data_IF_986765741755
#
_entry.id   IF_986765741755
#
_cell.length_a   1.000
_cell.length_b   1.000
_cell.length_c   1.000
_cell.angle_alpha   90.00
_cell.angle_beta   90.00
_cell.angle_gamma   90.00
#
_symmetry.space_group_name_H-M   'P 1'
#
loop_
_entity.id
_entity.type
_entity.pdbx_description
1 polymer ?
#
# COMPACT_ATOMS: atom_id res chain seq x y z
N UNK A 1 34.09 -50.12 1.86
CA UNK A 1 34.80 -49.65 0.89
C UNK A 1 33.43 -49.51 0.04
N UNK A 2 32.51 -50.27 -0.15
CA UNK A 2 31.59 -50.10 -1.20
C UNK A 2 30.47 -48.91 -0.84
N UNK A 3 29.99 -48.56 0.77
CA UNK A 3 29.24 -47.45 0.86
C UNK A 3 29.85 -46.21 1.03
N UNK A 4 30.99 -45.90 0.72
CA UNK A 4 31.66 -44.59 0.41
C UNK A 4 31.81 -44.68 -1.36
N UNK A 5 32.00 -45.30 -2.06
CA UNK A 5 31.97 -44.92 -3.53
C UNK A 5 30.39 -44.95 -3.84
N UNK A 6 29.02 -45.97 -3.05
CA UNK A 6 27.88 -45.49 -3.25
C UNK A 6 27.36 -44.36 -2.52
N UNK A 7 27.93 -43.38 -1.50
CA UNK A 7 27.84 -42.21 -1.23
C UNK A 7 28.05 -41.10 -2.70
N UNK A 8 29.72 -41.56 -3.19
CA UNK A 8 30.03 -40.82 -3.56
C UNK A 8 29.37 -40.40 -5.06
N UNK A 9 29.18 -41.88 -5.89
CA UNK A 9 28.19 -41.58 -6.97
C UNK A 9 26.94 -40.96 -7.11
N UNK A 10 26.53 -41.30 -5.47
CA UNK A 10 25.10 -40.69 -5.51
C UNK A 10 25.31 -38.67 -5.15
N UNK A 11 25.95 -38.30 -4.70
CA UNK A 11 26.63 -37.10 -4.84
C UNK A 11 26.79 -36.61 -6.22
N UNK A 12 27.81 -36.75 -7.06
CA UNK A 12 28.20 -37.16 -8.40
C UNK A 12 27.16 -36.85 -9.39
N UNK A 13 25.56 -37.72 -8.78
CA UNK A 13 24.57 -37.52 -9.68
C UNK A 13 23.98 -36.72 -9.30
N UNK A 14 23.52 -36.38 -8.17
CA UNK A 14 23.08 -35.26 -7.92
C UNK A 14 23.22 -33.73 -8.60
N UNK A 15 24.92 -33.43 -8.38
CA UNK A 15 25.55 -32.14 -8.66
C UNK A 15 25.13 -32.53 -10.77
N UNK A 16 25.21 -33.65 -11.40
CA UNK A 16 25.02 -33.56 -12.61
C UNK A 16 23.44 -33.23 -12.73
N UNK A 17 22.32 -33.30 -11.85
CA UNK A 17 21.27 -33.36 -12.08
C UNK A 17 20.40 -32.26 -11.68
N UNK A 18 21.69 -31.37 -10.51
CA UNK A 18 21.07 -29.93 -10.32
C UNK A 18 21.43 -28.90 -10.76
N UNK A 19 20.43 -28.42 -11.67
CA UNK A 19 21.02 -26.90 -12.40
C UNK A 19 20.46 -25.99 -10.77
N UNK A 20 21.61 -25.75 -10.43
CA UNK A 20 21.64 -24.89 -9.30
C UNK A 20 20.84 -23.23 -9.48
N UNK A 21 21.30 -22.93 -10.78
CA UNK A 21 20.83 -21.49 -11.54
C UNK A 21 19.59 -21.77 -11.47
N UNK A 22 18.89 -22.94 -12.22
CA UNK A 22 17.42 -22.57 -12.35
C UNK A 22 16.95 -22.62 -10.88
N UNK A 23 16.98 -23.40 -10.23
CA UNK A 23 16.50 -23.47 -8.32
C UNK A 23 16.53 -22.34 -8.05
N UNK A 24 17.72 -21.33 -8.40
CA UNK A 24 17.88 -20.22 -7.78
C UNK A 24 17.09 -19.13 -8.45
N UNK A 25 16.81 -19.25 -9.94
CA UNK A 25 15.77 -18.30 -10.20
C UNK A 25 14.44 -19.04 -10.12
N UNK A 26 13.66 -19.65 -10.35
CA UNK A 26 12.69 -20.59 -9.54
C UNK A 26 12.53 -20.20 -8.49
N UNK A 27 13.33 -19.75 -7.45
CA UNK A 27 13.44 -19.94 -6.06
C UNK A 27 12.99 -18.09 -5.75
N UNK A 28 13.79 -17.21 -6.82
CA UNK A 28 13.58 -15.86 -7.08
C UNK A 28 11.81 -15.60 -7.06
N UNK A 29 11.59 -16.30 -8.20
CA UNK A 29 10.27 -16.04 -9.31
C UNK A 29 9.31 -16.51 -8.05
N UNK A 30 9.70 -17.33 -6.96
CA UNK A 30 8.86 -17.96 -6.28
C UNK A 30 8.07 -18.97 -6.45
N UNK A 31 8.79 -19.99 -7.34
CA UNK A 31 7.77 -21.37 -8.11
C UNK A 31 8.66 -22.39 -6.92
N UNK A 32 8.21 -23.65 -7.55
CA UNK A 32 8.96 -24.92 -6.93
C UNK A 32 10.03 -25.24 -7.82
N UNK A 33 10.86 -25.70 -7.24
CA UNK A 33 11.96 -26.35 -8.19
C UNK A 33 11.41 -27.31 -8.99
N UNK A 34 11.84 -26.55 -10.44
CA UNK A 34 11.56 -27.24 -11.67
C UNK A 34 12.45 -28.00 -12.67
N UNK A 35 12.98 -28.69 -13.60
CA UNK A 35 13.59 -28.85 -14.43
C UNK A 35 13.13 -28.20 -15.64
N UNK A 36 12.17 -27.64 -15.84
CA UNK A 36 11.57 -26.70 -17.15
C UNK A 36 12.11 -25.98 -17.07
N UNK A 37 12.95 -25.46 -18.24
CA UNK A 37 13.71 -24.14 -18.44
C UNK A 37 13.13 -22.88 -19.43
N UNK A 38 11.78 -23.42 -19.37
CA UNK A 38 10.83 -22.65 -20.36
C UNK A 38 9.91 -22.09 -18.96
N UNK A 39 9.91 -21.98 -17.62
CA UNK A 39 8.94 -22.06 -16.81
C UNK A 39 9.22 -20.64 -16.19
N UNK A 40 10.43 -20.19 -15.92
CA UNK A 40 10.61 -18.96 -15.38
C UNK A 40 10.76 -18.05 -16.27
N UNK A 41 10.94 -18.13 -17.60
CA UNK A 41 10.76 -16.72 -18.47
C UNK A 41 9.16 -17.12 -18.84
N UNK A 42 8.20 -17.71 -18.47
CA UNK A 42 6.86 -17.77 -18.33
C UNK A 42 6.29 -16.85 -17.20
N UNK A 43 6.96 -17.80 -15.73
CA UNK A 43 6.49 -16.79 -15.01
C UNK A 43 6.99 -14.92 -14.79
N UNK A 44 8.69 -14.53 -15.41
CA UNK A 44 8.95 -13.29 -15.70
C UNK A 44 8.24 -12.72 -16.50
N UNK A 45 7.29 -12.98 -17.58
CA UNK A 45 6.43 -12.62 -18.38
C UNK A 45 5.09 -11.93 -17.52
N UNK A 46 4.57 -13.11 -16.58
CA UNK A 46 3.39 -12.65 -16.19
C UNK A 46 3.53 -11.43 -14.82
N UNK A 47 4.76 -11.55 -14.45
CA UNK A 47 5.28 -10.45 -13.44
C UNK A 47 4.91 -9.51 -13.83
N UNK A 48 5.48 -9.62 -15.10
CA UNK A 48 5.64 -7.98 -15.99
C UNK A 48 4.15 -7.17 -16.56
N UNK A 49 3.73 -8.06 -16.70
CA UNK A 49 2.43 -8.04 -17.18
C UNK A 49 1.48 -7.59 -15.68
N UNK A 50 1.79 -8.07 -14.43
CA UNK A 50 0.83 -7.78 -13.46
C UNK A 50 1.20 -6.34 -12.92
N UNK A 51 2.71 -6.36 -13.32
CA UNK A 51 3.54 -5.00 -12.60
C UNK A 51 2.90 -3.95 -13.63
N UNK A 52 2.67 -4.12 -14.76
CA UNK A 52 2.24 -3.37 -16.24
C UNK A 52 0.88 -2.94 -15.85
N UNK A 53 -0.05 -4.13 -15.41
CA UNK A 53 -1.57 -3.45 -15.44
C UNK A 53 -1.55 -3.25 -13.57
N UNK A 54 -0.90 -3.27 -12.84
CA UNK A 54 -0.90 -3.01 -11.46
C UNK A 54 -0.68 -1.30 -11.31
N UNK A 55 0.27 -1.00 -12.97
CA UNK A 55 0.72 0.63 -13.11
C UNK A 55 -0.55 1.67 -13.53
N UNK A 56 -0.98 0.97 -14.13
CA UNK A 56 -2.42 1.20 -15.14
C UNK A 56 -3.34 1.49 -14.00
N UNK A 57 -3.87 0.55 -13.20
CA UNK A 57 -4.44 0.73 -12.30
C UNK A 57 -4.42 1.76 -11.37
N UNK A 58 -3.35 2.06 -10.93
CA UNK A 58 -2.63 2.93 -9.96
C UNK A 58 -2.80 4.43 -10.89
N UNK A 59 -2.40 4.44 -11.93
CA UNK A 59 -2.86 6.06 -12.37
C UNK A 59 -4.21 6.06 -13.20
N UNK A 60 -4.89 5.16 -13.20
CA UNK A 60 -6.31 5.46 -13.35
C UNK A 60 -7.20 6.00 -11.95
N UNK A 61 -6.66 5.29 -10.79
CA UNK A 61 -6.99 5.52 -9.66
C UNK A 61 -6.91 6.94 -9.17
N UNK A 62 -5.75 7.75 -9.65
CA UNK A 62 -4.73 8.70 -9.19
C UNK A 62 -6.14 9.85 -9.78
N UNK A 63 -6.14 9.14 -11.55
CA UNK A 63 -7.02 10.04 -12.22
C UNK A 63 -8.65 10.26 -11.79
N UNK A 64 -9.04 9.59 -11.03
CA UNK A 64 -10.38 9.67 -10.71
C UNK A 64 -10.28 10.19 -9.73
N UNK A 65 -9.28 9.87 -8.66
CA UNK A 65 -9.26 11.11 -7.22
C UNK A 65 -9.19 12.37 -8.05
N UNK A 66 -8.47 12.73 -9.15
CA UNK A 66 -8.50 13.99 -9.04
C UNK A 66 -9.32 15.06 -10.09
N UNK A 67 -10.37 13.95 -10.58
CA UNK A 67 -11.44 14.28 -11.14
C UNK A 67 -12.38 14.55 -10.15
N UNK A 68 -12.63 13.64 -8.97
CA UNK A 68 -13.60 13.97 -7.48
C UNK A 68 -13.01 15.59 -7.29
N UNK A 69 -11.93 15.27 -6.67
CA UNK A 69 -11.25 16.61 -6.11
C UNK A 69 -11.70 18.02 -6.83
N UNK A 70 -12.04 17.57 -7.96
CA UNK A 70 -11.66 18.64 -9.12
C UNK A 70 -13.54 19.15 -9.23
N UNK A 71 -14.61 17.77 -8.94
CA UNK A 71 -16.30 18.04 -8.71
C UNK A 71 -16.37 18.36 -7.12
N UNK A 72 -15.60 17.92 -6.40
CA UNK A 72 -15.55 18.41 -4.48
C UNK A 72 -15.93 20.23 -4.83
N UNK A 73 -14.14 20.46 -5.70
CA UNK A 73 -14.13 22.21 -5.51
C UNK A 73 -15.09 22.75 -6.58
N UNK A 74 -15.40 22.60 -7.25
CA UNK A 74 -16.72 22.81 -7.72
C UNK A 74 -17.70 23.02 -7.30
N UNK A 75 -18.42 21.75 -6.83
CA UNK A 75 -19.76 21.97 -5.81
C UNK A 75 -19.63 22.28 -4.57
N UNK A 76 -18.62 22.90 -3.78
CA UNK A 76 -18.23 23.52 -3.18
C UNK A 76 -18.06 25.07 -2.96
N UNK A 77 -17.77 25.39 -4.65
CA UNK A 77 -17.64 26.60 -4.59
C UNK A 77 -18.65 27.86 -4.44
N UNK A 78 -19.87 27.46 -4.66
CA UNK A 78 -20.97 28.50 -4.12
C UNK A 78 -21.72 28.17 -2.88
N UNK A 79 -21.14 27.27 -1.92
CA UNK A 79 -21.46 27.43 -0.61
C UNK A 79 -19.65 28.65 0.32
N UNK A 80 -18.92 28.09 -0.67
CA UNK A 80 -17.73 29.20 -0.41
C UNK A 80 -17.58 30.10 -0.59
N UNK A 81 -18.35 30.62 -1.49
CA UNK A 81 -18.34 32.35 -2.40
C UNK A 81 -19.48 32.74 -1.26
N UNK A 82 -20.75 32.18 -0.85
CA UNK A 82 -21.88 32.56 -0.19
C UNK A 82 -21.38 32.84 1.95
N UNK A 83 -20.43 32.29 2.03
CA UNK A 83 -19.98 32.11 3.67
C UNK A 83 -19.20 32.74 3.65
N UNK A 84 -18.04 32.86 2.47
CA UNK A 84 -17.23 34.08 2.33
C UNK A 84 -16.82 35.16 1.82
N UNK A 85 -18.49 36.07 1.67
CA UNK A 85 -18.61 36.91 0.92
C UNK A 85 -18.16 38.22 1.31
N UNK A 86 -17.69 39.55 1.26
CA UNK A 86 -17.53 40.58 1.48
C UNK A 86 -15.62 40.89 1.57
N UNK A 87 -15.42 41.75 1.35
CA UNK A 87 -13.78 42.47 0.97
C UNK A 87 -12.65 42.05 2.27
N UNK A 88 -13.56 41.16 3.41
CA UNK A 88 -12.36 40.35 4.54
C UNK A 88 -12.40 38.83 4.19
N UNK A 89 -12.68 38.20 3.40
CA UNK A 89 -13.26 37.22 2.98
C UNK A 89 -13.19 36.28 4.12
N UNK A 90 -14.54 36.60 5.55
CA UNK A 90 -14.60 35.80 6.64
C UNK A 90 -16.11 35.47 6.55
N UNK A 91 -15.86 33.95 6.85
CA UNK A 91 -17.49 33.80 7.35
C UNK A 91 -18.23 34.80 8.19
N UNK A 92 -19.32 35.15 7.76
CA UNK A 92 -20.09 35.63 8.61
C UNK A 92 -20.36 35.46 10.15
N UNK A 93 -19.72 36.31 11.15
CA UNK A 93 -19.43 35.79 12.16
C UNK A 93 -20.96 35.79 13.08
N UNK A 94 -21.54 36.66 12.03
CA UNK A 94 -22.97 37.37 13.15
C UNK A 94 -24.35 36.47 12.85
N UNK A 95 -24.34 35.59 11.87
CA UNK A 95 -25.46 35.04 11.67
C UNK A 95 -25.16 33.46 12.54
N UNK A 96 -26.38 33.27 13.16
CA UNK A 96 -26.16 31.95 14.84
C UNK A 96 -25.64 30.80 13.93
N UNK A 97 -26.10 30.60 12.83
CA UNK A 97 -26.92 29.25 12.45
C UNK A 97 -24.96 28.77 11.29
N UNK A 98 -25.00 29.76 10.29
CA UNK A 98 -23.67 29.90 9.94
C UNK A 98 -22.10 29.44 11.10
N UNK A 99 -22.25 30.38 11.89
CA UNK A 99 -21.45 30.11 13.20
C UNK A 99 -21.44 28.53 14.19
N UNK A 100 -22.75 28.57 13.70
CA UNK A 100 -22.96 27.14 14.39
C UNK A 100 -22.39 25.64 13.34
N UNK A 101 -22.59 26.25 12.31
CA UNK A 101 -22.14 25.45 11.00
C UNK A 101 -20.85 25.48 10.95
N UNK A 102 -20.06 26.20 11.23
CA UNK A 102 -18.77 26.48 10.87
C UNK A 102 -17.92 26.09 12.39
N UNK A 103 -18.87 25.81 13.46
CA UNK A 103 -17.82 25.02 14.56
C UNK A 103 -17.90 23.52 14.06
N UNK A 104 -19.31 23.61 13.96
CA UNK A 104 -18.97 21.95 13.51
C UNK A 104 -18.12 21.32 12.84
N UNK A 105 -18.19 21.79 11.57
CA UNK A 105 -17.04 21.66 10.34
C UNK A 105 -15.82 22.03 11.16
N UNK A 106 -15.56 22.60 12.15
CA UNK A 106 -13.89 22.95 12.61
C UNK A 106 -13.70 21.13 13.66
N UNK A 107 -14.86 20.85 14.78
CA UNK A 107 -14.83 19.69 15.42
C UNK A 107 -14.77 18.42 14.30
N UNK A 108 -15.17 18.60 13.18
CA UNK A 108 -15.21 17.36 12.43
C UNK A 108 -13.89 17.34 11.69
N UNK A 109 -13.05 18.42 10.88
CA UNK A 109 -12.00 18.96 10.95
C UNK A 109 -10.40 17.92 11.68
N UNK A 110 -11.09 18.84 12.84
CA UNK A 110 -10.38 17.93 14.45
C UNK A 110 -10.24 16.93 14.54
N UNK A 111 -11.62 16.20 14.78
CA UNK A 111 -11.44 14.79 15.14
C UNK A 111 -10.93 13.78 13.59
N UNK A 112 -11.20 14.20 12.54
CA UNK A 112 -10.29 13.44 11.31
C UNK A 112 -8.77 13.73 11.33
N UNK A 113 -8.27 15.02 11.58
CA UNK A 113 -6.97 14.99 11.59
C UNK A 113 -6.48 14.10 13.43
N UNK A 114 -7.17 14.36 14.56
CA UNK A 114 -6.85 13.54 15.73
C UNK A 114 -6.94 12.35 14.81
N UNK A 115 -7.57 11.86 14.69
CA UNK A 115 -8.00 10.26 13.66
C UNK A 115 -6.77 9.69 12.83
N UNK A 116 -6.51 10.82 12.05
CA UNK A 116 -4.90 10.74 11.41
C UNK A 116 -3.31 10.42 12.29
N UNK A 117 -3.37 11.30 12.92
CA UNK A 117 -2.33 11.36 14.19
C UNK A 117 -2.26 10.30 15.07
N UNK A 118 -3.83 9.97 15.08
CA UNK A 118 -3.65 8.70 16.09
C UNK A 118 -3.34 7.06 15.50
N UNK A 119 -3.69 7.37 13.81
CA UNK A 119 -3.15 6.10 13.77
C UNK A 119 -2.14 6.22 13.03
N UNK A 120 -1.47 7.26 12.69
CA UNK A 120 0.23 7.84 12.68
C UNK A 120 0.66 7.43 14.20
N UNK A 121 0.02 7.19 15.12
CA UNK A 121 1.01 7.08 16.39
C UNK A 121 0.91 5.66 16.91
N UNK A 122 -0.31 4.74 16.75
CA UNK A 122 -0.58 3.52 16.62
C UNK A 122 0.98 2.75 15.90
N UNK A 123 1.36 3.34 15.02
CA UNK A 123 2.60 3.10 14.43
C UNK A 123 3.81 3.38 14.46
N UNK A 124 4.41 4.19 15.37
CA UNK A 124 5.06 4.30 16.12
C UNK A 124 5.84 3.55 17.21
N UNK A 125 4.68 2.58 18.16
CA UNK A 125 5.12 1.57 19.34
C UNK A 125 4.91 -0.12 18.13
N UNK A 126 5.09 0.30 16.97
CA UNK A 126 5.77 -1.03 16.05
C UNK A 126 7.45 -1.15 16.31
N UNK A 127 8.17 -1.59 17.31
CA UNK A 127 9.46 -1.58 17.34
C UNK A 127 10.05 -0.23 17.01
N UNK A 128 10.91 -0.14 17.95
CA UNK A 128 11.69 0.87 18.03
C UNK A 128 13.32 0.94 17.36
N UNK A 129 12.88 -0.23 15.86
CA UNK A 129 13.88 -0.80 15.24
C UNK A 129 13.70 -0.50 14.12
N UNK A 130 12.67 -0.54 13.30
CA UNK A 130 12.31 -0.81 11.90
C UNK A 130 12.37 0.77 11.16
N UNK A 131 13.65 1.45 10.33
CA UNK A 131 13.72 2.10 10.05
C UNK A 131 12.72 3.11 8.56
N UNK A 132 12.40 1.51 7.84
CA UNK A 132 11.35 1.66 6.87
C UNK A 132 10.05 1.67 7.39
N UNK A 133 9.57 1.70 8.68
CA UNK A 133 8.23 1.59 8.76
C UNK A 133 6.80 1.99 7.53
N UNK A 134 6.99 3.31 8.10
CA UNK A 134 6.21 4.23 7.46
C UNK A 134 6.41 3.93 5.65
N UNK A 135 7.18 3.26 5.09
CA UNK A 135 7.50 3.13 3.53
C UNK A 135 6.57 1.81 3.55
N UNK A 136 6.77 0.94 4.06
CA UNK A 136 6.42 -0.74 4.12
C UNK A 136 4.27 -0.29 4.49
N UNK A 137 4.31 0.60 5.14
CA UNK A 137 2.98 1.13 5.62
C UNK A 137 2.17 2.20 3.99
N UNK A 138 2.16 3.31 3.74
CA UNK A 138 2.28 3.64 2.46
C UNK A 138 2.48 2.65 1.40
N UNK A 139 3.53 1.51 1.18
CA UNK A 139 2.97 0.16 0.49
C UNK A 139 1.64 0.01 0.81
N UNK A 140 1.62 -0.54 1.66
CA UNK A 140 0.22 -1.63 2.10
C UNK A 140 -1.07 -1.05 2.03
N UNK A 141 -0.88 0.80 2.05
CA UNK A 141 -2.35 1.18 2.09
C UNK A 141 -2.60 1.66 0.43
N UNK A 142 -1.76 1.49 -0.37
CA UNK A 142 -1.78 1.68 -2.24
C UNK A 142 -1.68 0.59 -2.45
N UNK A 143 -0.96 -0.61 -2.14
CA UNK A 143 -0.99 -1.85 -2.66
C UNK A 143 -2.03 -3.07 -1.83
N UNK A 144 -2.55 -2.77 -0.94
CA UNK A 144 -3.02 -4.33 -0.18
C UNK A 144 -3.78 -3.81 1.54
N UNK A 145 -4.95 -2.91 1.03
CA UNK A 145 -5.82 -2.36 2.09
C UNK A 145 -6.84 -3.30 3.13
N UNK A 146 -6.38 -4.69 2.90
CA UNK A 146 -6.87 -6.17 3.43
C UNK A 146 -5.94 -6.51 4.15
N UNK A 147 -4.34 -6.35 4.07
CA UNK A 147 -3.46 -6.63 4.64
C UNK A 147 -3.08 -5.40 5.76
N UNK A 148 -3.77 -4.13 5.31
CA UNK A 148 -3.71 -3.04 6.58
C UNK A 148 -4.61 -3.21 7.31
N UNK A 149 -5.51 -3.56 7.02
CA UNK A 149 -6.90 -3.64 7.91
C UNK A 149 -6.64 -5.18 9.09
N UNK A 150 -6.07 -6.46 8.40
CA UNK A 150 -5.45 -6.91 9.21
C UNK A 150 -4.38 -6.53 10.19
N UNK A 151 -3.63 -6.26 9.74
CA UNK A 151 -2.64 -5.39 10.73
C UNK A 151 -3.26 -4.28 11.92
N UNK A 152 -3.83 -3.77 11.53
CA UNK A 152 -5.17 -2.61 12.48
C UNK A 152 -4.81 -3.59 13.75
N UNK A 153 -5.94 -4.67 13.19
CA UNK A 153 -7.38 -5.72 14.03
C UNK A 153 -6.00 -6.11 15.17
N UNK A 154 -5.23 -6.90 14.63
CA UNK A 154 -3.78 -7.28 15.39
C UNK A 154 -3.22 -6.55 16.36
N UNK A 155 -3.13 -5.28 16.34
CA UNK A 155 -2.32 -4.15 16.64
C UNK A 155 -3.27 -3.61 17.81
N UNK A 156 -4.43 -3.29 17.91
CA UNK A 156 -6.07 -2.97 18.72
C UNK A 156 -6.24 -4.28 19.56
N UNK A 157 -5.64 -5.90 19.78
CA UNK A 157 -5.96 -7.10 20.40
C UNK A 157 -4.82 -6.85 20.95
N UNK A 158 -3.35 -6.20 21.12
CA UNK A 158 -2.63 -6.58 21.92
C UNK A 158 -2.44 -5.35 23.02
#
# INVERSE_FOLDING_TARGET
MNDICAEQEAAEKQLQSSDILLTAILSILGSEPSNDTLLPIKLYNELKNIIQNLKDNINEGYKCKEEDLIKIKSSTKPIRDYIWDGCTKQPNCYDRTVAAMNHSLREEMDAVDAKVVKTSGLFNSVKNGDKYNIRKFWQWFLTDQAKLLATIKNIQRS
#
